data_IF_890916535605
#
_entry.id   IF_890916535605
#
_cell.length_a   1.000
_cell.length_b   1.000
_cell.length_c   1.000
_cell.angle_alpha   90.00
_cell.angle_beta   90.00
_cell.angle_gamma   90.00
#
_symmetry.space_group_name_H-M   'P 1'
#
loop_
_entity.id
_entity.type
_entity.pdbx_description
1 polymer ?
#
# COMPACT_ATOMS: atom_id res chain seq x y z
N UNK A 1 -73.45 11.03 13.78
CA UNK A 1 -73.06 10.61 12.51
C UNK A 1 -72.23 12.31 12.22
N UNK A 2 -70.80 11.94 12.52
CA UNK A 2 -69.50 12.72 12.33
C UNK A 2 -68.37 12.59 12.88
N UNK A 3 -67.34 11.64 12.28
CA UNK A 3 -65.95 11.42 12.57
C UNK A 3 -65.39 10.09 12.11
N UNK A 4 -65.06 10.47 11.48
CA UNK A 4 -63.93 9.08 10.89
C UNK A 4 -63.56 9.63 9.15
N UNK A 5 -62.73 11.33 9.42
CA UNK A 5 -61.46 11.20 7.86
C UNK A 5 -60.42 12.26 8.42
N UNK A 6 -59.64 12.03 9.27
CA UNK A 6 -58.32 12.73 9.48
C UNK A 6 -57.35 12.27 10.03
N UNK A 7 -57.59 10.49 9.62
CA UNK A 7 -55.75 9.94 10.07
C UNK A 7 -55.17 9.54 9.03
N UNK A 8 -55.78 9.32 7.63
CA UNK A 8 -55.16 8.62 6.84
C UNK A 8 -54.02 9.97 5.33
N UNK A 9 -53.94 11.36 6.31
CA UNK A 9 -53.09 12.11 5.29
C UNK A 9 -51.69 12.53 6.29
N UNK A 10 -51.80 12.42 7.39
CA UNK A 10 -51.10 12.58 8.42
C UNK A 10 -49.51 11.47 7.87
N UNK A 11 -49.89 10.16 7.99
CA UNK A 11 -49.39 8.71 7.53
C UNK A 11 -48.33 8.93 6.51
N UNK A 12 -48.61 9.57 5.46
CA UNK A 12 -47.86 9.54 3.61
C UNK A 12 -47.55 10.52 4.03
N UNK A 13 -47.42 12.00 4.17
CA UNK A 13 -46.01 13.00 4.56
C UNK A 13 -45.44 12.78 5.76
N UNK A 14 -45.04 11.45 6.62
CA UNK A 14 -44.11 11.01 6.86
C UNK A 14 -43.04 9.80 6.29
N UNK A 15 -44.16 9.30 6.41
CA UNK A 15 -43.33 8.17 5.18
C UNK A 15 -42.20 8.95 3.72
N UNK A 16 -42.67 10.06 3.01
CA UNK A 16 -42.35 10.72 1.86
C UNK A 16 -40.94 11.40 2.70
N UNK A 17 -41.11 11.87 3.95
CA UNK A 17 -39.95 12.43 4.50
C UNK A 17 -38.89 11.31 4.90
N UNK A 18 -38.97 10.27 5.10
CA UNK A 18 -37.77 9.28 5.67
C UNK A 18 -37.37 9.07 4.20
N UNK A 19 -37.96 8.69 2.93
CA UNK A 19 -37.66 8.02 2.00
C UNK A 19 -36.90 8.75 1.08
N UNK A 20 -37.16 10.50 1.15
CA UNK A 20 -35.91 11.26 0.76
C UNK A 20 -34.37 11.74 1.87
N UNK A 21 -34.65 11.12 2.88
CA UNK A 21 -33.87 11.58 3.98
C UNK A 21 -32.44 10.06 3.83
N UNK A 22 -33.34 8.74 3.22
CA UNK A 22 -32.57 8.26 3.31
C UNK A 22 -31.92 7.92 2.08
N UNK A 23 -32.37 9.09 0.71
CA UNK A 23 -31.45 8.77 -0.51
C UNK A 23 -30.11 10.18 -0.38
N UNK A 24 -30.56 11.07 0.79
CA UNK A 24 -30.05 12.06 1.03
C UNK A 24 -28.77 11.74 1.95
N UNK A 25 -28.70 10.58 2.62
CA UNK A 25 -27.23 9.96 2.92
C UNK A 25 -26.18 8.82 1.94
N UNK A 26 -27.15 8.59 1.04
CA UNK A 26 -26.54 7.87 -0.35
C UNK A 26 -25.42 8.35 -1.03
N UNK A 27 -25.67 9.71 -1.48
CA UNK A 27 -24.55 10.65 -1.51
C UNK A 27 -23.90 11.73 -1.29
N UNK A 28 -23.60 11.40 -0.35
CA UNK A 28 -21.92 12.04 0.30
C UNK A 28 -20.98 11.64 -0.09
N UNK A 29 -19.92 12.15 -1.30
CA UNK A 29 -18.95 11.93 -1.96
C UNK A 29 -17.38 11.84 -0.21
N UNK A 30 -17.16 9.92 -0.41
CA UNK A 30 -16.52 10.19 1.23
C UNK A 30 -15.37 11.78 1.61
N UNK A 31 -15.91 12.49 2.64
CA UNK A 31 -14.63 13.66 2.76
C UNK A 31 -13.66 13.13 3.19
N UNK A 32 -12.60 13.27 2.09
CA UNK A 32 -11.35 13.65 2.15
C UNK A 32 -10.77 14.16 3.68
N UNK A 33 -9.96 13.72 4.24
CA UNK A 33 -9.82 14.93 5.06
C UNK A 33 -8.03 15.28 4.95
N UNK A 34 -7.38 14.72 3.86
CA UNK A 34 -5.92 15.12 3.87
C UNK A 34 -5.09 14.79 2.71
N UNK A 35 -6.13 14.56 1.57
CA UNK A 35 -5.88 14.21 0.50
C UNK A 35 -5.16 15.51 -0.27
N UNK A 36 -4.27 15.33 -0.82
CA UNK A 36 -3.14 16.30 -2.29
C UNK A 36 -3.16 16.00 -3.31
N UNK A 37 -3.63 16.40 -4.30
CA UNK A 37 -3.71 16.31 -5.46
C UNK A 37 -4.64 15.35 -5.75
N UNK A 38 -4.68 14.51 -6.97
CA UNK A 38 -5.49 13.58 -7.87
C UNK A 38 -5.34 11.89 -7.44
N UNK A 39 -6.41 11.96 -6.69
CA UNK A 39 -6.48 10.55 -5.88
C UNK A 39 -7.77 9.87 -6.43
N UNK A 40 -7.56 9.27 -7.70
CA UNK A 40 -8.58 8.28 -8.21
C UNK A 40 -8.62 6.72 -7.49
N UNK A 41 -9.96 6.53 -6.47
CA UNK A 41 -10.52 5.45 -5.70
C UNK A 41 -11.31 4.50 -6.17
N UNK A 42 -10.88 3.19 -7.17
CA UNK A 42 -11.69 1.95 -7.52
C UNK A 42 -12.12 1.44 -6.77
N UNK A 43 -13.30 0.56 -6.85
CA UNK A 43 -13.38 -0.16 -6.31
C UNK A 43 -12.75 -1.98 -7.00
N UNK A 44 -13.07 -2.76 -6.49
CA UNK A 44 -12.49 -3.83 -6.98
C UNK A 44 -12.71 -5.09 -6.75
N UNK A 45 -12.96 -6.03 -7.31
CA UNK A 45 -13.52 -6.98 -6.88
C UNK A 45 -12.49 -8.08 -7.36
N UNK A 46 -11.73 -8.84 -6.49
CA UNK A 46 -10.94 -10.00 -6.81
C UNK A 46 -11.45 -11.33 -6.77
N UNK A 47 -11.10 -12.44 -7.68
CA UNK A 47 -11.83 -13.27 -7.74
C UNK A 47 -10.34 -14.41 -7.29
N UNK A 48 -9.85 -14.06 -7.22
CA UNK A 48 -8.31 -14.97 -6.34
C UNK A 48 -9.20 -14.99 -4.64
N UNK A 49 -9.66 -13.66 -4.12
CA UNK A 49 -9.73 -13.78 -2.82
C UNK A 49 -11.23 -13.43 -2.43
N UNK A 50 -12.19 -13.62 -3.50
CA UNK A 50 -13.59 -13.68 -3.65
C UNK A 50 -14.04 -12.12 -2.67
N UNK A 51 -13.50 -11.03 -2.58
CA UNK A 51 -13.92 -10.02 -2.10
C UNK A 51 -13.32 -8.86 -2.66
N UNK A 52 -14.25 -7.58 -2.31
CA UNK A 52 -14.12 -6.37 -3.16
C UNK A 52 -13.48 -5.25 -1.88
N UNK A 53 -12.35 -4.80 -2.52
CA UNK A 53 -11.53 -3.73 -1.78
C UNK A 53 -11.28 -2.45 -3.23
N UNK A 54 -10.75 -1.32 -2.39
CA UNK A 54 -10.62 -0.10 -3.14
C UNK A 54 -9.11 -0.25 -3.54
N UNK A 55 -8.69 -0.05 -4.88
CA UNK A 55 -7.43 0.65 -5.04
C UNK A 55 -7.80 1.69 -4.94
N UNK A 56 -6.40 2.80 -4.85
CA UNK A 56 -5.95 3.76 -4.62
C UNK A 56 -5.36 4.27 -5.71
N UNK A 57 -5.54 4.90 -6.70
CA UNK A 57 -4.27 5.34 -7.79
C UNK A 57 -4.06 7.02 -7.45
N UNK A 58 -2.84 7.28 -6.92
CA UNK A 58 -3.18 8.96 -7.04
C UNK A 58 -1.58 9.19 -8.31
N UNK A 59 -2.08 10.22 -9.05
CA UNK A 59 -1.67 10.68 -9.73
C UNK A 59 -0.72 11.29 -10.01
N UNK A 60 0.54 11.62 -10.28
CA UNK A 60 1.40 12.71 -10.58
C UNK A 60 0.86 14.39 -10.80
N UNK A 61 1.40 15.19 -10.64
CA UNK A 61 0.92 16.34 -10.99
C UNK A 61 1.55 16.81 -12.30
N UNK A 62 0.07 17.27 -13.26
CA UNK A 62 0.44 17.43 -14.55
C UNK A 62 0.02 16.30 -15.67
N UNK A 63 -0.65 15.05 -14.74
CA UNK A 63 -0.97 13.83 -15.64
C UNK A 63 -1.87 14.25 -16.36
N UNK A 64 -2.85 14.90 -16.51
CA UNK A 64 -4.24 15.08 -17.18
C UNK A 64 -3.52 16.31 -18.05
N UNK A 65 -2.50 17.12 -18.15
CA UNK A 65 -1.70 18.03 -19.27
C UNK A 65 -1.60 17.50 -20.89
N UNK A 66 -2.40 17.97 -21.45
CA UNK A 66 -2.58 17.77 -23.03
C UNK A 66 -1.14 17.34 -23.27
N UNK A 67 -0.09 17.78 -23.20
CA UNK A 67 1.39 17.76 -23.26
C UNK A 67 1.81 16.43 -22.19
N UNK A 68 1.58 15.59 -21.73
CA UNK A 68 1.83 14.34 -21.27
C UNK A 68 1.24 13.13 -21.61
N UNK A 69 -0.01 13.36 -22.41
CA UNK A 69 -0.98 12.59 -22.86
C UNK A 69 -0.07 11.17 -23.41
N UNK A 70 0.96 11.08 -24.13
CA UNK A 70 1.82 9.90 -24.65
C UNK A 70 2.56 9.81 -23.32
N UNK A 71 2.97 9.90 -22.41
CA UNK A 71 3.81 10.07 -21.21
C UNK A 71 3.30 8.92 -20.47
N UNK A 72 4.27 8.08 -20.39
CA UNK A 72 4.13 6.46 -19.34
C UNK A 72 5.02 7.05 -17.81
N UNK A 73 3.90 6.24 -16.66
CA UNK A 73 4.82 6.82 -15.56
C UNK A 73 5.41 5.22 -15.19
N UNK A 74 6.49 5.45 -14.27
CA UNK A 74 6.69 4.51 -12.91
C UNK A 74 5.72 3.98 -12.57
N UNK A 75 5.56 2.78 -11.56
CA UNK A 75 4.79 2.84 -10.54
C UNK A 75 5.31 2.05 -9.59
N UNK A 76 4.47 3.00 -8.16
CA UNK A 76 4.53 2.35 -7.02
C UNK A 76 3.42 1.53 -6.67
N UNK A 77 3.67 -0.07 -6.23
CA UNK A 77 2.51 -0.75 -5.50
C UNK A 77 2.85 -0.42 -3.74
N UNK A 78 1.91 0.02 -3.41
CA UNK A 78 2.01 -0.14 -1.67
C UNK A 78 0.87 -0.85 -1.09
N UNK A 79 1.01 -2.03 -0.17
CA UNK A 79 0.06 -2.41 0.59
C UNK A 79 -0.60 -1.43 1.80
N UNK A 80 -1.47 -1.90 2.16
CA UNK A 80 -2.39 -0.86 3.09
C UNK A 80 -3.14 0.22 2.59
N UNK A 81 -3.52 0.07 1.32
CA UNK A 81 -3.81 1.63 0.35
C UNK A 81 -4.47 2.50 1.12
N UNK A 82 -5.49 2.11 2.84
CA UNK A 82 -6.10 3.19 3.33
C UNK A 82 -5.67 3.63 3.92
N UNK A 83 -4.17 3.35 4.62
CA UNK A 83 -3.58 4.31 5.84
C UNK A 83 -2.32 4.96 4.51
N UNK A 84 -2.38 5.35 3.43
CA UNK A 84 -1.43 5.97 2.75
C UNK A 84 -1.33 7.53 2.34
N UNK A 85 -2.59 7.74 2.21
CA UNK A 85 -2.75 9.11 1.16
C UNK A 85 -4.36 10.01 2.32
N UNK A 86 -4.85 9.26 3.21
CA UNK A 86 -6.28 10.23 3.19
C UNK A 86 -6.66 9.58 5.22
N UNK A 87 -5.76 10.57 6.62
CA UNK A 87 -6.06 10.29 7.47
C UNK A 87 -7.23 9.89 7.92
N UNK A 88 -8.62 9.93 7.57
CA UNK A 88 -10.01 9.59 7.77
C UNK A 88 -10.42 8.11 7.64
N UNK A 89 -9.29 7.67 6.04
CA UNK A 89 -10.09 6.07 6.21
C UNK A 89 -8.97 5.26 6.49
N UNK A 90 -8.03 5.65 6.84
CA UNK A 90 -7.02 4.55 7.74
C UNK A 90 -7.60 4.25 8.93
N UNK A 91 -7.06 2.97 9.00
CA UNK A 91 -7.73 1.80 9.80
C UNK A 91 -6.72 1.51 11.01
N UNK A 92 -6.01 2.56 11.24
CA UNK A 92 -4.87 2.05 12.75
C UNK A 92 -4.79 3.77 13.25
N UNK A 93 -5.14 4.27 13.88
CA UNK A 93 -4.71 5.44 14.39
C UNK A 93 -5.57 6.88 14.01
N UNK A 94 -6.42 7.22 13.02
CA UNK A 94 -6.28 8.01 11.94
C UNK A 94 -5.15 8.70 11.80
N UNK A 95 -3.90 8.24 11.17
CA UNK A 95 -2.54 8.68 10.60
C UNK A 95 -2.52 8.07 9.52
N UNK A 96 -1.49 8.34 8.36
CA UNK A 96 -1.57 8.12 7.38
C UNK A 96 0.07 8.26 7.06
N UNK A 97 0.71 8.13 6.01
CA UNK A 97 2.15 7.56 5.32
C UNK A 97 2.21 9.15 4.60
N UNK A 98 1.49 9.95 4.33
CA UNK A 98 1.40 11.17 3.10
C UNK A 98 2.16 10.97 1.97
N UNK A 99 1.96 9.82 1.68
CA UNK A 99 2.26 9.36 0.48
C UNK A 99 1.91 10.29 -0.63
N UNK A 100 1.42 11.67 -0.86
CA UNK A 100 0.62 12.34 -2.22
C UNK A 100 1.58 13.84 -1.77
N UNK A 101 1.47 13.91 -0.11
CA UNK A 101 1.85 15.40 0.16
C UNK A 101 3.67 14.88 -0.14
N UNK A 102 4.21 13.85 0.13
CA UNK A 102 5.17 13.77 -0.01
C UNK A 102 5.96 13.69 -1.51
N UNK A 103 4.87 12.67 -2.13
CA UNK A 103 5.19 12.94 -3.59
C UNK A 103 4.77 13.72 -4.12
N UNK A 104 4.35 14.56 -3.88
CA UNK A 104 3.94 16.26 -4.55
C UNK A 104 4.80 17.27 -4.48
N UNK A 105 5.67 17.23 -2.99
CA UNK A 105 6.93 17.78 -2.88
C UNK A 105 7.98 17.80 -3.27
N UNK A 106 8.20 16.35 -3.73
CA UNK A 106 9.49 15.82 -4.47
C UNK A 106 9.39 15.80 -5.54
N UNK A 107 8.17 15.72 -6.80
CA UNK A 107 8.04 16.41 -7.74
C UNK A 107 8.44 17.79 -8.25
N UNK A 108 7.34 18.28 -7.36
CA UNK A 108 7.67 19.73 -7.65
C UNK A 108 9.36 20.53 -7.47
N UNK A 109 9.73 19.51 -6.74
CA UNK A 109 11.10 20.14 -6.33
C UNK A 109 11.82 19.71 -7.30
N UNK A 110 11.85 18.90 -8.17
CA UNK A 110 12.41 18.29 -9.32
C UNK A 110 13.53 17.44 -8.23
N UNK A 111 13.09 16.34 -6.87
CA UNK A 111 13.82 15.40 -6.79
C UNK A 111 13.69 14.34 -6.92
N UNK A 112 12.27 14.10 -7.49
CA UNK A 112 11.77 12.87 -8.05
C UNK A 112 11.11 13.19 -9.71
N UNK A 113 11.55 12.16 -10.19
CA UNK A 113 10.50 12.17 -11.44
C UNK A 113 8.81 11.60 -11.22
N UNK A 114 8.31 12.34 -12.31
CA UNK A 114 6.57 11.68 -12.08
C UNK A 114 6.64 10.24 -11.78
N UNK A 115 5.50 9.94 -10.95
CA UNK A 115 5.05 8.46 -11.34
C UNK A 115 3.87 8.18 -10.61
N UNK A 116 3.03 7.20 -11.00
CA UNK A 116 2.17 6.36 -10.31
C UNK A 116 2.27 6.01 -8.66
N UNK A 117 1.35 6.25 -7.85
CA UNK A 117 1.40 5.13 -6.28
C UNK A 117 0.19 4.90 -6.50
N UNK A 118 0.00 3.58 -6.41
CA UNK A 118 -0.79 2.54 -6.35
C UNK A 118 -1.53 1.77 -4.84
N UNK A 119 -1.48 2.51 -4.06
CA UNK A 119 -1.97 1.95 -2.64
C UNK A 119 -3.44 0.52 -2.97
N UNK A 120 -3.05 -0.40 -2.51
CA UNK A 120 -4.20 -1.56 -2.29
C UNK A 120 -4.55 -1.81 -0.90
N UNK A 121 -6.13 -1.52 -0.76
CA UNK A 121 -6.43 -1.55 0.24
C UNK A 121 -6.41 -3.02 0.86
N UNK A 122 -6.09 -3.59 1.82
CA UNK A 122 -6.10 -4.91 3.10
C UNK A 122 -7.62 -5.20 2.76
N UNK A 123 -7.71 -6.34 3.15
CA UNK A 123 -9.39 -6.94 3.63
C UNK A 123 -9.97 -6.30 5.05
N UNK A 124 -9.32 -5.43 5.47
CA UNK A 124 -9.46 -5.12 7.14
C UNK A 124 -8.93 -5.59 8.17
N UNK A 125 -8.83 -5.31 9.39
CA UNK A 125 -7.93 -5.40 10.52
C UNK A 125 -7.86 -7.10 10.86
N UNK A 126 -9.34 -7.79 10.50
CA UNK A 126 -9.55 -8.61 11.17
C UNK A 126 -8.57 -9.91 10.01
N UNK A 127 -9.30 -9.78 8.94
CA UNK A 127 -8.41 -10.82 7.50
C UNK A 127 -7.36 -10.22 6.93
N UNK A 128 -6.79 -9.12 7.03
CA UNK A 128 -5.36 -8.60 6.83
C UNK A 128 -4.49 -9.41 6.87
N UNK A 129 -3.63 -9.80 8.29
CA UNK A 129 -2.85 -11.05 8.69
C UNK A 129 -3.65 -12.47 7.82
N UNK A 130 -4.57 -12.53 7.36
CA UNK A 130 -4.83 -14.11 6.70
C UNK A 130 -4.48 -13.53 5.23
N UNK A 131 -4.67 -13.03 4.52
CA UNK A 131 -4.05 -11.99 3.16
C UNK A 131 -2.80 -12.41 3.30
N UNK A 132 -2.09 -11.50 4.47
CA UNK A 132 -0.67 -11.44 4.29
C UNK A 132 0.43 -12.90 4.66
N UNK A 133 -0.09 -13.20 5.18
CA UNK A 133 1.22 -14.60 5.96
C UNK A 133 0.74 -15.79 5.02
N UNK A 134 1.96 -16.06 4.45
CA UNK A 134 1.98 -16.89 3.20
C UNK A 134 1.97 -18.36 4.34
N UNK A 135 2.33 -18.40 5.17
CA UNK A 135 2.18 -19.97 6.16
C UNK A 135 1.15 -19.35 7.55
N UNK A 136 0.18 -20.07 7.96
CA UNK A 136 -0.01 -20.35 9.74
C UNK A 136 0.83 -19.56 10.54
N UNK A 137 0.44 -19.07 11.47
CA UNK A 137 1.55 -18.78 12.10
C UNK A 137 0.98 -18.96 13.77
N UNK A 138 1.10 -19.93 14.69
CA UNK A 138 0.43 -20.55 15.59
C UNK A 138 1.13 -20.49 17.07
N UNK A 139 2.18 -19.28 16.78
CA UNK A 139 2.82 -18.36 17.64
C UNK A 139 2.36 -17.37 18.32
N UNK A 140 1.10 -16.63 17.21
CA UNK A 140 0.33 -15.69 17.21
C UNK A 140 -0.83 -15.62 18.51
N UNK A 141 -1.32 -14.57 19.48
CA UNK A 141 -2.39 -14.71 19.95
C UNK A 141 -3.34 -13.63 19.35
N UNK A 142 -4.44 -14.32 18.39
CA UNK A 142 -4.94 -15.72 19.07
C UNK A 142 -4.26 -15.99 17.58
N UNK A 143 -3.73 -17.38 17.54
CA UNK A 143 -3.37 -18.34 16.11
C UNK A 143 -3.99 -18.29 15.51
N UNK A 144 -3.20 -18.06 14.14
CA UNK A 144 -3.93 -18.23 12.75
C UNK A 144 -3.88 -19.46 12.19
N UNK A 145 -4.26 -20.43 12.04
CA UNK A 145 -5.01 -21.40 11.15
C UNK A 145 -4.49 -21.30 9.78
N UNK A 146 -5.32 -20.07 9.36
CA UNK A 146 -6.18 -20.30 7.93
C UNK A 146 -5.54 -19.23 7.32
N UNK A 147 -4.63 -19.03 6.15
CA UNK A 147 -4.03 -18.32 5.62
C UNK A 147 -4.33 -18.29 4.30
N UNK A 148 -4.42 -16.90 3.46
CA UNK A 148 -3.87 -17.05 1.77
C UNK A 148 -3.28 -16.23 1.16
N UNK A 149 -1.66 -15.92 2.26
CA UNK A 149 -0.85 -14.95 1.56
C UNK A 149 0.03 -15.36 0.44
N UNK A 150 0.00 -17.18 0.35
CA UNK A 150 0.72 -17.67 -0.52
C UNK A 150 -0.21 -16.91 -2.49
N UNK A 151 -1.56 -16.44 -2.25
CA UNK A 151 -2.24 -16.36 -3.30
C UNK A 151 -2.20 -15.05 -3.48
N UNK A 152 -1.34 -14.16 -2.62
CA UNK A 152 -1.25 -12.61 -2.80
C UNK A 152 -0.46 -12.13 -3.80
N UNK A 153 0.26 -13.09 -4.38
CA UNK A 153 1.27 -13.00 -5.54
C UNK A 153 0.03 -13.15 -6.71
N UNK A 154 -0.85 -14.13 -6.91
CA UNK A 154 -1.93 -13.98 -8.51
C UNK A 154 -2.67 -13.11 -8.18
N UNK A 155 -3.09 -12.72 -6.98
CA UNK A 155 -3.96 -11.44 -7.32
C UNK A 155 -3.26 -10.63 -7.68
N UNK A 156 -2.35 -9.72 -7.34
CA UNK A 156 -1.55 -8.46 -7.38
C UNK A 156 -0.87 -8.73 -9.08
N UNK A 157 -0.16 -10.16 -9.05
CA UNK A 157 0.21 -9.71 -10.73
C UNK A 157 -0.59 -10.24 -11.77
N UNK A 158 -1.98 -11.24 -11.89
CA UNK A 158 -3.18 -11.36 -12.23
C UNK A 158 -4.26 -10.74 -12.77
N UNK A 159 -4.19 -9.74 -11.23
CA UNK A 159 -5.64 -9.16 -11.59
C UNK A 159 -5.23 -7.49 -11.48
N UNK A 160 -4.67 -7.20 -10.14
CA UNK A 160 -4.69 -5.70 -9.78
C UNK A 160 -3.40 -4.87 -10.75
N UNK A 161 -2.33 -5.29 -11.40
CA UNK A 161 -1.57 -4.78 -12.40
C UNK A 161 -1.93 -4.87 -13.86
N UNK A 162 -2.47 -6.34 -14.16
CA UNK A 162 -3.08 -6.11 -15.32
C UNK A 162 -4.25 -4.94 -15.45
N UNK A 163 -5.21 -4.76 -14.30
CA UNK A 163 -6.22 -4.08 -14.10
C UNK A 163 -5.60 -2.35 -14.70
N UNK A 164 -4.58 -1.78 -13.20
CA UNK A 164 -3.97 -0.86 -13.53
C UNK A 164 -2.85 -0.14 -14.83
N UNK A 165 -2.69 -0.71 -15.14
CA UNK A 165 -2.03 -1.36 -16.51
C UNK A 165 -2.52 -0.96 -17.74
N UNK A 166 -4.29 -1.19 -17.82
CA UNK A 166 -5.07 -0.98 -18.93
C UNK A 166 -5.47 0.37 -18.56
N UNK A 167 -6.12 0.99 -17.22
CA UNK A 167 -7.06 2.06 -16.77
C UNK A 167 -5.64 3.02 -17.16
N UNK A 168 -4.53 3.25 -16.61
CA UNK A 168 -3.80 4.30 -16.70
C UNK A 168 -2.34 4.07 -17.37
N UNK A 169 -1.99 5.47 -17.47
CA UNK A 169 -0.42 5.17 -18.17
C UNK A 169 0.74 5.02 -17.38
N UNK A 170 0.54 3.95 -17.13
CA UNK A 170 1.76 2.75 -16.18
C UNK A 170 3.15 2.67 -17.33
N UNK A 171 4.12 2.41 -16.97
CA UNK A 171 5.23 2.18 -17.98
C UNK A 171 5.02 0.53 -17.41
N UNK A 172 5.19 -0.27 -17.83
CA UNK A 172 5.41 -1.55 -17.42
C UNK A 172 6.99 -2.59 -17.56
N UNK A 173 7.94 -1.84 -17.78
CA UNK A 173 9.19 -2.31 -17.23
C UNK A 173 9.24 -2.44 -15.86
N UNK A 174 9.62 -3.83 -15.89
CA UNK A 174 9.94 -3.85 -14.31
C UNK A 174 11.11 -3.18 -13.19
N UNK A 175 11.65 -2.40 -14.11
CA UNK A 175 12.88 -1.43 -13.84
C UNK A 175 12.56 -0.25 -12.97
N UNK A 176 11.02 -0.13 -13.26
CA UNK A 176 10.12 0.92 -13.48
C UNK A 176 9.15 0.85 -12.49
N UNK A 177 8.95 -0.17 -11.98
CA UNK A 177 8.28 -1.08 -11.52
C UNK A 177 8.37 -1.52 -9.84
N UNK A 178 8.09 -0.63 -8.78
CA UNK A 178 7.72 -1.12 -7.15
C UNK A 178 7.02 -1.76 -6.70
N UNK A 179 7.28 -2.43 -5.35
CA UNK A 179 6.58 -2.87 -4.72
C UNK A 179 6.76 -2.85 -3.14
N UNK A 180 5.98 -2.81 -2.41
CA UNK A 180 6.10 -2.29 -0.85
C UNK A 180 5.02 -1.71 -0.07
N UNK A 181 5.54 -1.79 1.45
CA UNK A 181 4.46 -1.64 2.52
C UNK A 181 5.04 -1.63 3.71
N UNK A 182 4.31 -1.99 4.84
CA UNK A 182 5.11 -1.83 6.32
C UNK A 182 4.48 -3.09 7.26
N UNK A 183 5.05 -3.69 7.78
CA UNK A 183 4.60 -4.66 8.56
C UNK A 183 4.32 -6.33 8.00
N UNK A 184 3.72 -6.76 8.28
CA UNK A 184 2.80 -7.76 7.43
C UNK A 184 2.96 -7.11 5.59
N UNK A 185 2.28 -5.98 6.07
CA UNK A 185 2.72 -5.42 4.20
C UNK A 185 4.11 -5.63 3.65
N UNK A 186 4.99 -5.34 4.44
CA UNK A 186 6.36 -5.36 3.92
C UNK A 186 6.37 -6.79 3.66
N UNK A 187 6.21 -7.54 4.90
CA UNK A 187 6.25 -8.83 4.74
C UNK A 187 5.94 -9.81 3.36
N UNK A 188 4.44 -9.63 3.01
CA UNK A 188 4.14 -10.12 1.32
C UNK A 188 4.65 -9.71 0.38
N UNK A 189 5.38 -8.08 0.33
CA UNK A 189 5.77 -7.66 -0.41
C UNK A 189 7.06 -8.49 -0.91
N UNK A 190 8.13 -8.84 0.39
CA UNK A 190 9.29 -9.29 0.04
C UNK A 190 9.03 -11.06 -0.03
N UNK A 191 7.96 -11.52 0.49
CA UNK A 191 7.46 -12.86 -0.06
C UNK A 191 6.91 -12.94 -1.42
N UNK A 192 6.61 -11.91 -2.13
CA UNK A 192 5.93 -11.63 -3.62
C UNK A 192 6.71 -11.67 -4.41
N UNK A 193 7.81 -10.61 -4.45
CA UNK A 193 9.93 -10.15 -5.06
C UNK A 193 10.21 -11.81 -5.13
N UNK A 194 10.40 -12.72 -4.07
CA UNK A 194 11.24 -13.98 -3.77
C UNK A 194 10.61 -15.12 -4.45
N UNK A 195 9.19 -14.78 -4.68
CA UNK A 195 8.41 -15.89 -5.53
C UNK A 195 8.66 -15.64 -6.98
N UNK A 196 8.42 -14.74 -7.47
CA UNK A 196 8.21 -13.82 -8.86
C UNK A 196 9.55 -12.89 -9.23
N UNK A 197 10.58 -13.17 -9.18
CA UNK A 197 11.86 -12.34 -9.39
C UNK A 197 12.00 -11.99 -10.71
N UNK A 198 12.61 -10.63 -10.27
CA UNK A 198 12.52 -10.33 -11.86
C UNK A 198 11.49 -9.51 -12.21
N UNK A 199 10.17 -9.52 -11.81
CA UNK A 199 8.93 -8.45 -11.93
C UNK A 199 8.98 -7.18 -11.11
N UNK A 200 9.92 -6.91 -10.21
CA UNK A 200 9.89 -5.95 -9.51
C UNK A 200 11.33 -5.03 -9.62
N UNK A 201 11.84 -4.01 -10.51
CA UNK A 201 12.88 -3.77 -10.16
C UNK A 201 13.33 -2.56 -8.58
N UNK A 202 12.01 -2.44 -7.90
CA UNK A 202 12.40 -1.84 -6.87
C UNK A 202 11.18 -2.51 -5.87
N UNK A 203 11.97 -2.33 -4.42
CA UNK A 203 11.09 -3.17 -3.08
C UNK A 203 11.45 -1.87 -2.14
N UNK A 204 10.22 -1.51 -1.12
CA UNK A 204 10.13 -0.75 0.04
C UNK A 204 9.89 -2.05 1.23
N UNK A 205 10.63 -2.02 2.12
CA UNK A 205 10.55 -2.62 3.31
C UNK A 205 10.26 -1.49 4.40
N UNK A 206 8.93 -1.46 5.13
CA UNK A 206 9.09 -0.98 6.54
C UNK A 206 8.84 -1.31 7.43
N UNK A 207 9.39 -1.35 7.89
CA UNK A 207 9.62 -2.34 9.74
C UNK A 207 8.94 -4.06 9.30
N UNK A 208 9.57 -4.71 8.69
CA UNK A 208 9.25 -5.91 7.76
C UNK A 208 8.81 -6.92 9.14
N UNK A 209 7.82 -7.78 9.66
CA UNK A 209 7.13 -9.00 9.91
C UNK A 209 8.05 -10.21 9.04
N UNK A 210 9.25 -10.09 9.57
CA UNK A 210 10.45 -11.03 9.42
C UNK A 210 10.43 -12.22 10.46
N UNK A 211 9.58 -12.51 11.65
CA UNK A 211 9.62 -13.44 12.56
C UNK A 211 8.64 -14.36 12.21
N UNK A 212 7.44 -13.70 11.89
CA UNK A 212 6.71 -15.16 11.46
C UNK A 212 6.38 -16.41 10.72
N UNK A 213 6.21 -17.12 11.22
CA UNK A 213 6.28 -18.67 11.03
C UNK A 213 8.01 -19.08 11.55
N UNK A 214 8.30 -18.96 12.38
CA UNK A 214 10.09 -19.25 12.81
C UNK A 214 10.51 -18.71 11.28
N UNK A 215 10.60 -16.85 11.13
CA UNK A 215 11.69 -16.66 10.47
C UNK A 215 11.77 -17.20 8.96
N UNK A 216 10.57 -17.52 8.66
CA UNK A 216 10.46 -18.54 7.04
C UNK A 216 11.07 -17.38 6.11
N UNK A 217 10.95 -15.67 6.00
CA UNK A 217 11.63 -14.80 5.09
C UNK A 217 12.69 -14.81 4.81
N UNK A 218 13.10 -14.50 6.57
CA UNK A 218 14.98 -14.44 6.54
C UNK A 218 15.53 -15.87 6.14
N UNK A 219 15.13 -17.28 6.33
CA UNK A 219 15.74 -18.65 5.96
C UNK A 219 15.23 -18.54 4.23
N UNK A 220 14.33 -18.07 3.78
CA UNK A 220 13.92 -17.44 2.13
C UNK A 220 14.83 -16.64 1.62
N UNK A 221 15.38 -15.67 1.99
CA UNK A 221 16.31 -14.77 1.68
C UNK A 221 17.20 -15.27 1.63
N UNK A 222 18.05 -16.21 2.56
CA UNK A 222 19.44 -16.42 2.45
C UNK A 222 19.46 -17.44 1.03
N UNK A 223 18.77 -17.99 0.77
CA UNK A 223 19.01 -18.88 -0.85
C UNK A 223 18.52 -18.04 -1.50
N UNK A 224 17.99 -16.75 -1.97
CA UNK A 224 17.24 -15.94 -2.67
C UNK A 224 18.35 -15.61 -3.51
N UNK A 225 18.78 -14.98 -4.85
CA UNK A 225 19.47 -14.36 -5.68
C UNK A 225 19.51 -13.28 -6.15
N UNK A 226 17.96 -13.10 -6.64
CA UNK A 226 17.74 -12.58 -7.65
C UNK A 226 16.55 -11.41 -7.31
N UNK A 227 17.75 -10.53 -6.46
CA UNK A 227 16.86 -9.74 -6.15
C UNK A 227 16.24 -7.72 -7.30
N UNK A 228 15.43 -7.14 -6.58
CA UNK A 228 15.70 -5.96 -7.17
C UNK A 228 16.67 -5.27 -7.40
N UNK A 229 17.10 -4.50 -8.36
CA UNK A 229 17.91 -3.23 -8.71
C UNK A 229 17.91 -2.30 -7.63
N UNK A 230 17.00 -2.13 -6.86
CA UNK A 230 17.23 -1.07 -5.39
C UNK A 230 16.21 -1.82 -4.42
N UNK A 231 16.80 -1.88 -3.37
CA UNK A 231 16.46 -2.33 -1.49
C UNK A 231 16.30 -1.06 -0.67
N UNK A 232 14.94 -0.78 -0.68
CA UNK A 232 15.04 0.40 0.96
C UNK A 232 14.75 -0.37 1.73
N UNK A 233 15.28 -0.66 3.04
CA UNK A 233 14.28 -1.71 4.42
C UNK A 233 14.54 -0.25 5.40
N UNK A 234 13.16 0.21 5.89
CA UNK A 234 13.38 0.99 7.08
C UNK A 234 12.85 0.40 8.80
N UNK A 235 13.00 1.36 9.59
CA UNK A 235 13.26 0.01 10.96
C UNK A 235 13.04 1.50 11.96
N UNK A 236 11.91 1.45 13.07
CA UNK A 236 12.21 2.65 14.06
C UNK A 236 13.32 1.59 15.33
N UNK A 237 13.30 1.97 16.24
CA UNK A 237 14.45 1.57 17.66
C UNK A 237 13.53 1.20 18.54
N UNK A 238 12.15 1.92 18.61
CA UNK A 238 11.48 1.13 19.73
C UNK A 238 10.20 0.55 19.66
N UNK A 239 10.23 -0.97 20.13
CA UNK A 239 9.69 -1.90 20.15
C UNK A 239 9.50 -2.18 18.68
N UNK A 240 10.41 -2.34 18.11
CA UNK A 240 10.84 -2.89 16.28
C UNK A 240 11.72 -4.25 16.36
N UNK A 241 11.38 -4.80 15.00
CA UNK A 241 12.29 -5.95 14.97
C UNK A 241 13.60 -5.58 14.41
N UNK A 242 14.59 -5.03 14.89
CA UNK A 242 15.79 -4.28 14.67
C UNK A 242 16.61 -5.47 14.02
N UNK A 243 16.84 -6.52 15.15
CA UNK A 243 17.94 -7.84 14.89
C UNK A 243 17.40 -8.17 13.64
N UNK A 244 16.18 -8.77 13.19
CA UNK A 244 15.95 -8.99 12.21
C UNK A 244 16.24 -8.60 10.92
N UNK A 245 15.99 -6.79 10.80
CA UNK A 245 16.42 -6.22 10.04
C UNK A 245 17.49 -6.15 9.69
N UNK A 246 18.55 -6.20 10.51
CA UNK A 246 19.87 -6.33 10.60
C UNK A 246 20.05 -7.95 10.06
N UNK A 247 19.79 -8.72 9.98
CA UNK A 247 19.94 -10.09 10.02
C UNK A 247 19.79 -10.49 7.90
N UNK A 248 18.47 -9.31 7.90
CA UNK A 248 18.22 -9.55 6.40
C UNK A 248 19.22 -8.47 5.55
N UNK A 249 19.59 -7.34 6.18
CA UNK A 249 20.67 -6.50 5.66
C UNK A 249 21.91 -7.01 5.47
N UNK A 250 22.36 -7.82 6.17
CA UNK A 250 23.88 -8.95 6.45
C UNK A 250 23.68 -10.14 5.35
N UNK A 251 22.40 -10.32 4.87
CA UNK A 251 22.00 -11.57 3.91
C UNK A 251 22.37 -11.03 2.82
N UNK A 252 21.51 -9.68 2.93
CA UNK A 252 21.72 -9.00 0.83
C UNK A 252 23.49 -8.63 0.77
N UNK A 253 24.07 -7.74 2.26
CA UNK A 253 25.19 -7.18 1.78
C UNK A 253 26.37 -8.63 1.20
N UNK A 254 26.13 -10.12 2.09
CA UNK A 254 26.89 -11.19 1.76
C UNK A 254 26.54 -12.07 0.44
N UNK A 255 25.10 -11.46 -0.54
CA UNK A 255 24.59 -11.45 -1.76
C UNK A 255 25.29 -10.11 -2.46
N UNK A 256 25.87 -9.64 -2.34
CA UNK A 256 26.43 -8.61 -3.27
C UNK A 256 25.30 -7.35 -3.60
N UNK A 257 24.60 -6.93 -2.81
CA UNK A 257 23.49 -5.99 -2.60
C UNK A 257 24.16 -4.72 -1.35
N UNK A 258 25.07 -4.22 -2.13
CA UNK A 258 25.67 -2.70 -1.30
C UNK A 258 25.10 -1.55 -1.90
N UNK A 259 25.81 -0.30 -1.69
CA UNK A 259 25.37 1.04 -2.06
C UNK A 259 25.75 0.77 -3.85
N UNK A 260 24.96 0.83 -4.58
CA UNK A 260 23.60 1.92 -4.39
C UNK A 260 22.77 0.80 -4.68
N UNK A 261 22.52 -0.23 -4.40
CA UNK A 261 21.67 -0.90 -4.69
C UNK A 261 20.52 -1.15 -3.06
N UNK A 262 21.20 -1.18 -1.87
CA UNK A 262 20.84 -1.02 -0.83
C UNK A 262 20.72 0.15 0.08
N UNK A 263 19.78 0.58 0.16
CA UNK A 263 19.34 1.44 1.61
C UNK A 263 19.14 0.78 2.79
N UNK A 264 19.35 0.55 4.33
CA UNK A 264 19.06 0.37 5.44
C UNK A 264 18.96 1.60 6.24
N UNK A 265 17.77 2.09 6.47
CA UNK A 265 17.24 3.34 7.74
C UNK A 265 16.92 2.69 8.99
N UNK A 266 17.73 2.83 9.40
CA UNK A 266 17.09 2.94 12.23
C UNK A 266 17.27 4.22 12.06
N UNK A 267 15.62 4.51 12.14
CA UNK A 267 15.33 5.75 12.82
C UNK A 267 14.99 5.27 14.09
N UNK A 268 16.50 6.26 14.84
CA UNK A 268 16.12 6.30 16.67
C UNK A 268 15.23 7.05 16.90
N UNK A 269 14.10 6.30 18.17
CA UNK A 269 13.26 6.93 18.86
C UNK A 269 12.09 6.17 18.12
N UNK A 270 12.33 6.00 17.04
CA UNK A 270 10.87 6.28 16.45
C UNK A 270 10.20 4.81 16.45
N UNK A 271 8.82 4.35 16.33
CA UNK A 271 7.86 3.54 16.77
C UNK A 271 7.56 2.91 15.46
N UNK A 272 6.61 1.47 15.43
CA UNK A 272 6.52 0.93 14.71
C UNK A 272 4.74 1.18 14.41
N UNK A 273 4.54 2.52 13.57
CA UNK A 273 3.66 3.27 12.84
C UNK A 273 3.78 4.10 12.35
N UNK A 274 2.44 4.81 11.26
CA UNK A 274 1.99 5.63 10.03
C UNK A 274 3.14 6.84 10.04
N UNK A 275 2.86 7.77 11.29
CA UNK A 275 3.53 8.44 11.68
C UNK A 275 5.72 8.60 11.48
N UNK A 276 6.23 7.44 11.77
CA UNK A 276 7.35 7.12 11.38
C UNK A 276 7.23 6.50 10.26
N UNK A 277 6.93 5.69 9.38
CA UNK A 277 7.37 5.83 8.12
C UNK A 277 6.53 6.42 7.28
N UNK A 278 6.20 7.73 7.28
CA UNK A 278 5.52 8.61 6.54
C UNK A 278 7.06 9.79 6.91
N UNK A 279 7.76 9.32 8.00
CA UNK A 279 9.06 10.37 8.09
C UNK A 279 10.30 9.60 7.76
N UNK A 280 10.51 8.29 7.01
CA UNK A 280 11.33 7.77 6.02
C UNK A 280 10.75 7.52 4.52
N UNK A 281 9.57 7.66 4.39
CA UNK A 281 8.75 8.12 3.22
C UNK A 281 9.79 8.86 2.24
N UNK A 282 10.04 10.08 2.28
CA UNK A 282 10.92 10.71 1.17
C UNK A 282 12.18 10.05 0.96
N UNK A 283 12.73 9.72 1.72
CA UNK A 283 14.28 9.41 1.50
C UNK A 283 13.67 8.14 0.56
N UNK A 284 12.75 6.97 1.12
CA UNK A 284 12.49 5.76 0.64
C UNK A 284 12.22 5.88 -1.19
N UNK A 285 11.64 7.06 -1.02
CA UNK A 285 11.27 7.52 -3.03
C UNK A 285 12.44 7.82 -3.54
N UNK A 286 12.98 8.87 -3.06
CA UNK A 286 13.98 9.46 -3.79
C UNK A 286 15.22 8.15 -3.91
N UNK A 287 15.74 7.21 -3.13
CA UNK A 287 16.78 6.41 -3.06
C UNK A 287 16.23 5.09 -4.24
N UNK A 288 14.71 4.94 -4.41
CA UNK A 288 14.18 3.72 -5.25
C UNK A 288 13.94 4.54 -7.00
N UNK A 289 13.68 5.80 -6.67
CA UNK A 289 13.37 6.65 -8.10
C UNK A 289 14.07 7.68 -8.38
N UNK A 290 14.91 8.15 -8.25
CA UNK A 290 15.78 9.25 -8.33
C UNK A 290 16.89 8.57 -9.37
N UNK A 291 16.68 9.26 -10.51
CA UNK A 291 17.71 9.45 -11.34
C UNK A 291 19.71 9.40 -10.45
N UNK A 292 20.37 8.36 -11.64
CA UNK A 292 22.20 8.27 -10.74
C UNK A 292 22.39 10.12 -10.70
N UNK A 293 22.25 10.85 -11.09
CA UNK A 293 22.75 12.07 -11.39
C UNK A 293 22.45 13.37 -10.65
N UNK A 294 21.06 13.17 -9.47
CA UNK A 294 20.36 13.64 -8.56
C UNK A 294 21.30 12.76 -6.84
N UNK A 295 21.87 12.43 -6.76
CA UNK A 295 22.40 11.89 -5.73
C UNK A 295 23.89 12.12 -4.99
#
# INVERSE_FOLDING_TARGET
>A
MIRQFTICSVVFVVMAWAYEAQFAFANQEPTHCSVVGDLDVRSFTSRVFHNTRMLRVWLPPGYESADQRGTRYPVMYLNDGQDLFDACTSIFNAQEWRVDETATALIQSGKLPPLIVVGIDNAGKRDRPKEYLPFPDDTLTPPLPRVHGKDYPKFLLDEVMPFINREYRTDPDPAKTGLGGSSYGAGIALYTVMRHPGRFGKLLLESPSLYAHDNYLLRKAARFTRWPEKVFIGVGSINEPVDDVHRLQDTLRHQGLGVPRLLVVEQQGAAHNEEAWAQRFPRALQFLYSRPTDQ
#
